data_IF_506411220736
#
_entry.id   IF_506411220736
#
_cell.length_a   1.000
_cell.length_b   1.000
_cell.length_c   1.000
_cell.angle_alpha   90.00
_cell.angle_beta   90.00
_cell.angle_gamma   90.00
#
_symmetry.space_group_name_H-M   'P 1'
#
loop_
_entity.id
_entity.type
_entity.pdbx_description
1 polymer ?
#
# COMPACT_ATOMS: atom_id res chain seq x y z
N UNK A 1 52.97 -5.71 40.18
CA UNK A 1 53.21 -6.18 38.63
C UNK A 1 51.78 -5.81 38.57
N UNK A 2 51.31 -4.34 38.41
CA UNK A 2 50.45 -3.79 37.94
C UNK A 2 51.02 -4.10 36.52
N UNK A 3 49.71 -4.63 35.64
CA UNK A 3 49.92 -4.36 34.29
C UNK A 3 49.74 -3.62 34.39
N UNK A 4 50.92 -2.96 32.87
CA UNK A 4 50.53 -1.58 32.23
C UNK A 4 49.70 -2.02 31.13
N UNK A 5 48.27 -2.96 31.58
CA UNK A 5 47.24 -2.70 30.44
C UNK A 5 47.67 -1.64 29.83
N UNK A 6 47.43 -1.45 28.66
CA UNK A 6 48.19 -1.41 27.56
C UNK A 6 47.54 0.68 27.30
N UNK A 7 48.14 1.22 27.98
CA UNK A 7 47.62 2.72 27.88
C UNK A 7 47.46 3.44 26.56
N UNK A 8 48.28 2.56 25.51
CA UNK A 8 48.22 2.96 24.37
C UNK A 8 47.44 2.38 23.05
N UNK A 9 46.88 1.06 23.80
CA UNK A 9 45.67 0.14 23.25
C UNK A 9 44.49 0.75 22.78
N UNK A 10 43.91 1.68 23.82
CA UNK A 10 42.66 2.74 22.86
C UNK A 10 43.56 3.30 21.53
N UNK A 11 44.73 3.73 21.65
CA UNK A 11 45.09 4.34 20.48
C UNK A 11 45.63 4.16 19.56
N UNK A 12 45.93 2.72 19.51
CA UNK A 12 46.25 2.16 18.35
C UNK A 12 44.84 1.08 17.68
N UNK A 13 43.69 1.02 18.66
CA UNK A 13 42.26 0.31 18.34
C UNK A 13 41.30 1.50 18.16
N UNK A 14 41.33 2.87 17.67
CA UNK A 14 41.02 3.71 17.41
C UNK A 14 39.60 3.66 16.41
N UNK A 15 40.78 2.97 15.42
CA UNK A 15 40.09 3.27 14.16
C UNK A 15 39.09 1.59 14.17
N UNK A 16 39.23 0.57 14.53
CA UNK A 16 38.51 -0.37 14.92
C UNK A 16 37.11 -0.04 15.58
N UNK A 17 37.44 0.61 17.24
CA UNK A 17 36.46 1.30 17.79
C UNK A 17 35.30 2.15 17.02
N UNK A 18 35.94 3.38 16.34
CA UNK A 18 35.31 4.16 16.01
C UNK A 18 34.36 3.62 14.67
N UNK A 19 34.89 2.65 14.02
CA UNK A 19 33.97 1.84 12.94
C UNK A 19 32.63 0.73 13.21
N UNK A 20 33.38 0.18 14.66
CA UNK A 20 32.19 -0.41 15.07
C UNK A 20 30.90 -0.03 15.56
N UNK A 21 31.19 1.59 16.16
CA UNK A 21 30.29 2.26 16.58
C UNK A 21 29.83 2.95 15.94
N UNK A 22 30.49 3.55 14.09
CA UNK A 22 29.63 4.02 13.51
C UNK A 22 28.72 3.24 12.66
N UNK A 23 29.09 2.11 12.65
CA UNK A 23 28.45 0.67 12.30
C UNK A 23 27.35 0.56 12.92
N UNK A 24 27.06 0.39 14.55
CA UNK A 24 26.10 0.50 15.40
C UNK A 24 25.40 1.21 15.20
N UNK A 25 25.33 2.58 15.16
CA UNK A 25 25.06 4.15 15.35
C UNK A 25 24.06 3.77 13.95
N UNK A 26 24.73 3.75 12.99
CA UNK A 26 23.93 3.32 11.72
C UNK A 26 23.18 2.49 11.55
N UNK A 27 23.47 1.16 12.12
CA UNK A 27 22.40 -0.15 12.58
C UNK A 27 21.24 0.37 12.80
N UNK A 28 21.47 0.84 13.57
CA UNK A 28 20.49 1.09 15.01
C UNK A 28 18.96 2.71 14.33
N UNK A 29 19.92 3.10 14.03
CA UNK A 29 19.07 4.96 13.32
C UNK A 29 18.53 3.85 12.25
N UNK A 30 19.16 2.79 11.01
CA UNK A 30 18.87 2.40 9.82
C UNK A 30 17.31 1.39 10.22
N UNK A 31 16.93 0.68 11.32
CA UNK A 31 16.29 0.32 11.88
C UNK A 31 15.09 0.97 12.14
N UNK A 32 15.45 1.64 13.32
CA UNK A 32 14.67 2.92 14.01
C UNK A 32 13.86 3.63 12.75
N UNK A 33 14.59 4.24 11.85
CA UNK A 33 13.69 4.78 10.74
C UNK A 33 13.07 4.55 9.59
N UNK A 34 13.97 3.46 8.97
CA UNK A 34 13.07 2.27 8.22
C UNK A 34 11.68 1.51 8.73
N UNK A 35 11.83 1.31 9.99
CA UNK A 35 10.36 0.85 10.27
C UNK A 35 9.70 1.63 10.79
N UNK A 36 9.83 3.45 10.90
CA UNK A 36 8.77 4.93 10.91
C UNK A 36 8.20 4.54 9.57
N UNK A 37 9.16 4.96 8.52
CA UNK A 37 9.26 4.94 7.46
C UNK A 37 7.98 3.66 6.27
N UNK A 38 8.42 2.67 6.85
CA UNK A 38 7.73 1.58 6.41
C UNK A 38 5.97 1.83 6.40
N UNK A 39 6.06 2.33 8.50
CA UNK A 39 4.59 2.28 9.10
C UNK A 39 3.73 3.43 8.13
N UNK A 40 4.37 4.43 7.87
CA UNK A 40 4.45 5.82 7.39
C UNK A 40 3.65 6.08 5.97
N UNK A 41 4.46 5.06 5.01
CA UNK A 41 4.18 4.68 3.49
C UNK A 41 2.99 3.52 3.61
N UNK A 42 3.32 2.58 4.19
CA UNK A 42 1.85 1.49 4.38
C UNK A 42 0.81 1.92 4.93
N UNK A 43 0.70 2.83 5.65
CA UNK A 43 -0.52 3.49 6.48
C UNK A 43 -1.04 4.54 4.91
N UNK A 44 -0.24 5.66 4.31
CA UNK A 44 -0.74 6.19 3.43
C UNK A 44 -1.26 5.65 2.19
N UNK A 45 -0.66 4.86 1.51
CA UNK A 45 -1.14 3.88 -0.23
C UNK A 45 -1.99 3.00 0.59
N UNK A 46 -2.12 2.46 2.20
CA UNK A 46 -3.18 1.78 2.48
C UNK A 46 -4.87 3.08 1.98
N UNK A 47 -4.83 3.84 2.62
CA UNK A 47 -5.64 4.92 3.13
C UNK A 47 -6.05 4.53 1.38
N UNK A 48 -5.23 5.44 0.49
CA UNK A 48 -5.48 5.66 -1.04
C UNK A 48 -6.12 5.06 -1.87
N UNK A 49 -5.62 3.92 -1.28
CA UNK A 49 -6.14 2.08 -2.01
C UNK A 49 -7.31 2.40 -1.76
N UNK A 50 -7.85 2.00 -0.17
CA UNK A 50 -9.05 1.58 0.53
C UNK A 50 -10.26 2.72 0.31
N UNK A 51 -9.96 4.46 -0.29
CA UNK A 51 -10.57 5.49 -0.30
C UNK A 51 -11.02 5.03 -1.47
N UNK A 52 -10.14 4.93 -2.64
CA UNK A 52 -10.32 4.43 -4.50
C UNK A 52 -11.67 3.58 -4.30
N UNK A 53 -11.15 2.30 -3.39
CA UNK A 53 -11.84 1.12 -3.62
C UNK A 53 -13.48 1.60 -2.55
N UNK A 54 -13.76 2.52 -1.62
CA UNK A 54 -14.78 2.28 -1.20
C UNK A 54 -15.71 3.34 -1.69
N UNK A 55 -15.16 4.60 -2.48
CA UNK A 55 -15.70 5.06 -3.41
C UNK A 55 -16.55 4.09 -4.38
N UNK A 56 -15.86 3.54 -4.87
CA UNK A 56 -15.97 2.47 -6.21
C UNK A 56 -17.61 1.34 -5.38
N UNK A 57 -17.08 1.05 -4.72
CA UNK A 57 -18.53 0.14 -3.98
C UNK A 57 -19.45 1.17 -3.26
N UNK A 58 -19.38 2.30 -2.97
CA UNK A 58 -20.49 2.98 -3.15
C UNK A 58 -21.30 3.95 -4.61
N UNK A 59 -20.45 3.69 -5.44
CA UNK A 59 -20.82 4.04 -6.70
C UNK A 59 -21.60 2.64 -7.49
N UNK A 60 -21.35 1.60 -6.66
CA UNK A 60 -21.75 0.50 -7.61
C UNK A 60 -22.46 0.20 -7.17
N UNK A 61 -22.88 0.05 -5.49
CA UNK A 61 -24.56 -0.38 -4.69
C UNK A 61 -25.69 1.19 -4.96
N UNK A 62 -25.09 2.88 -5.25
CA UNK A 62 -26.19 3.59 -5.48
C UNK A 62 -26.64 3.09 -7.61
N UNK A 63 -25.75 3.05 -7.90
CA UNK A 63 -26.06 2.28 -9.32
C UNK A 63 -26.87 1.00 -9.34
N UNK A 64 -27.02 -0.05 -8.77
CA UNK A 64 -27.36 -1.17 -8.62
C UNK A 64 -28.59 -0.51 -7.89
N UNK A 65 -29.08 0.09 -6.81
CA UNK A 65 -29.74 0.30 -6.45
C UNK A 65 -31.10 0.93 -7.71
N UNK A 66 -30.88 2.22 -8.35
CA UNK A 66 -31.11 2.71 -9.86
C UNK A 66 -31.42 1.96 -10.94
N UNK A 67 -30.83 0.86 -10.71
CA UNK A 67 -31.48 -0.31 -11.79
C UNK A 67 -32.69 -1.23 -11.27
N UNK A 68 -32.79 -1.32 -10.02
CA UNK A 68 -33.60 -1.75 -9.66
C UNK A 68 -34.77 -1.08 -9.38
N UNK A 69 -34.96 0.14 -9.50
CA UNK A 69 -35.70 1.11 -9.33
C UNK A 69 -36.73 1.37 -10.52
N UNK A 70 -35.77 1.28 -11.99
CA UNK A 70 -36.13 1.64 -13.55
C UNK A 70 -34.67 1.03 -13.81
N UNK A 71 -35.03 -0.32 -14.33
CA UNK A 71 -34.51 -1.29 -15.69
C UNK A 71 -34.08 -0.57 -16.84
N UNK A 72 -35.04 0.41 -17.76
CA UNK A 72 -34.78 1.02 -18.40
C UNK A 72 -33.96 2.37 -18.92
N UNK A 73 -33.21 2.36 -17.83
CA UNK A 73 -32.68 3.94 -17.29
C UNK A 73 -31.43 3.67 -17.87
N UNK A 74 -30.76 2.61 -17.63
CA UNK A 74 -29.63 2.00 -17.55
C UNK A 74 -29.93 0.93 -19.32
N UNK A 75 -28.85 1.20 -20.22
CA UNK A 75 -28.42 -0.09 -21.12
C UNK A 75 -27.87 -1.02 -20.64
N UNK A 76 -28.38 -2.11 -21.32
CA UNK A 76 -27.86 -3.69 -20.45
C UNK A 76 -25.94 -3.59 -20.58
N UNK A 77 -25.39 -2.95 -21.63
CA UNK A 77 -23.98 -2.93 -21.51
C UNK A 77 -23.47 -2.36 -19.63
N UNK A 78 -24.15 -0.90 -19.36
CA UNK A 78 -23.84 -0.29 -18.42
C UNK A 78 -23.98 -1.07 -17.43
N UNK A 79 -25.44 -1.76 -17.29
CA UNK A 79 -26.11 -2.89 -16.06
C UNK A 79 -24.76 -3.96 -16.14
N UNK A 80 -24.39 -4.80 -17.18
CA UNK A 80 -23.41 -5.18 -17.67
C UNK A 80 -22.13 -5.18 -16.64
N UNK A 81 -21.60 -3.65 -17.28
CA UNK A 81 -20.48 -3.36 -16.42
C UNK A 81 -20.61 -3.10 -15.23
N UNK A 82 -21.17 -2.31 -14.97
CA UNK A 82 -21.57 -2.30 -12.79
C UNK A 82 -21.56 -3.47 -12.54
N UNK A 83 -21.90 -4.69 -12.73
CA UNK A 83 -22.27 -5.91 -12.35
C UNK A 83 -20.80 -6.67 -12.16
N UNK A 84 -20.17 -6.34 -13.08
CA UNK A 84 -18.53 -6.72 -13.27
C UNK A 84 -17.62 -5.57 -12.69
N UNK A 85 -17.54 -4.33 -11.88
CA UNK A 85 -16.82 -3.36 -11.53
C UNK A 85 -17.66 -3.78 -9.40
N UNK A 86 -18.92 -4.32 -9.46
CA UNK A 86 -19.14 -5.41 -8.37
C UNK A 86 -17.93 -6.05 -7.87
N UNK A 87 -17.88 -7.48 -9.21
CA UNK A 87 -17.16 -8.55 -8.77
C UNK A 87 -15.84 -7.66 -9.22
N UNK A 88 -15.27 -7.23 -9.21
CA UNK A 88 -13.91 -6.51 -9.51
C UNK A 88 -13.41 -6.19 -8.01
N UNK A 89 -14.64 -5.53 -7.04
CA UNK A 89 -14.05 -5.10 -5.89
C UNK A 89 -13.90 -6.21 -4.58
N UNK A 90 -14.93 -7.26 -4.97
CA UNK A 90 -15.16 -7.90 -4.42
C UNK A 90 -13.68 -9.25 -4.03
N UNK A 91 -12.96 -9.55 -5.66
CA UNK A 91 -12.28 -10.21 -6.15
C UNK A 91 -10.91 -9.04 -5.25
N UNK A 92 -10.79 -8.12 -4.88
CA UNK A 92 -9.39 -7.64 -4.81
C UNK A 92 -8.30 -7.36 -3.51
N UNK A 93 -7.50 -8.35 -3.60
CA UNK A 93 -6.87 -8.72 -2.66
C UNK A 93 -6.05 -7.43 -1.01
N UNK A 94 -7.47 -7.17 -0.41
CA UNK A 94 -6.76 -6.42 0.03
C UNK A 94 -5.30 -6.89 1.46
N UNK A 95 -5.77 -8.27 1.77
CA UNK A 95 -4.49 -8.75 2.95
C UNK A 95 -3.54 -8.79 1.97
N UNK A 96 -2.93 -9.30 0.98
CA UNK A 96 -2.20 -9.58 0.15
C UNK A 96 -1.60 -8.02 -1.23
N UNK A 97 -1.31 -7.14 -0.60
CA UNK A 97 -0.83 -5.61 -1.38
C UNK A 97 0.32 -6.05 -2.36
N UNK A 98 1.08 -6.94 -2.22
CA UNK A 98 2.14 -7.44 -3.29
C UNK A 98 1.80 -8.57 -4.50
N UNK A 99 0.21 -8.85 -4.39
CA UNK A 99 -0.52 -9.72 -5.31
C UNK A 99 -0.54 -9.11 -6.87
N UNK A 100 0.53 -9.34 -7.76
CA UNK A 100 0.26 -9.00 -9.07
C UNK A 100 -0.86 -8.73 -9.52
N UNK A 101 -2.03 -9.14 -9.04
CA UNK A 101 -3.61 -8.79 -9.83
C UNK A 101 -3.86 -7.20 -9.15
N UNK A 102 -2.87 -6.40 -8.44
CA UNK A 102 -3.66 -5.69 -8.09
C UNK A 102 -3.63 -4.33 -9.04
N UNK A 103 -2.68 -4.27 -9.72
CA UNK A 103 -2.43 -3.40 -10.48
C UNK A 103 -3.39 -3.61 -11.95
N UNK A 104 -3.55 -4.80 -12.18
CA UNK A 104 -4.72 -5.04 -13.12
C UNK A 104 -6.48 -5.01 -12.79
N UNK A 105 -6.45 -5.22 -11.56
CA UNK A 105 -8.12 -4.73 -10.93
C UNK A 105 -8.07 -3.60 -11.07
N UNK A 106 -7.22 -2.46 -10.10
CA UNK A 106 -7.18 -1.37 -10.39
C UNK A 106 -7.45 -0.70 -11.71
N UNK A 107 -6.60 -0.89 -12.23
CA UNK A 107 -7.05 -0.25 -14.01
C UNK A 107 -8.31 -0.84 -14.40
N UNK A 108 -8.98 -1.83 -14.46
CA UNK A 108 -10.01 -2.71 -14.81
C UNK A 108 -11.02 -1.34 -14.02
N UNK A 109 -11.15 -1.64 -13.04
CA UNK A 109 -12.03 -0.89 -11.84
C UNK A 109 -11.97 0.74 -12.55
N UNK A 110 -11.18 1.46 -12.59
CA UNK A 110 -11.28 2.64 -13.51
C UNK A 110 -11.24 2.84 -14.80
N UNK A 111 -10.83 1.81 -15.69
CA UNK A 111 -11.53 1.64 -17.21
C UNK A 111 -13.32 1.41 -17.03
N UNK A 112 -13.70 0.92 -15.97
CA UNK A 112 -15.14 0.14 -16.00
C UNK A 112 -16.14 1.99 -15.43
N UNK A 113 -15.34 2.07 -14.33
CA UNK A 113 -16.26 3.95 -13.63
C UNK A 113 -16.03 4.64 -14.84
N UNK A 114 -15.27 4.79 -15.83
CA UNK A 114 -14.87 6.01 -17.57
C UNK A 114 -16.12 5.25 -17.95
N UNK A 115 -16.51 3.97 -18.36
CA UNK A 115 -17.64 3.69 -19.59
C UNK A 115 -19.04 4.10 -18.85
N UNK A 116 -18.82 3.57 -17.57
CA UNK A 116 -20.13 3.74 -16.09
C UNK A 116 -20.92 5.49 -16.60
N UNK A 117 -19.86 6.29 -16.05
CA UNK A 117 -19.65 7.94 -16.14
C UNK A 117 -20.05 8.01 -17.69
N UNK A 118 -19.67 7.75 -19.16
CA UNK A 118 -19.83 8.24 -19.97
C UNK A 118 -21.05 7.77 -20.72
N UNK A 119 -21.50 6.62 -20.42
CA UNK A 119 -23.11 6.23 -20.93
C UNK A 119 -23.83 6.62 -19.97
#
# INVERSE_FOLDING_TARGET
>A
MESVEDIFESSLNLEETHFNEGYKEGYQHGLATGKEEARQVGLKTGFEVGEELGFYRGCVDVWNAAIRVDPSRFSTRIQKSVKEMGGLIEKYPLSEPEDESVEEIMGSLRLKFRVIRAG
#
